data_IF_117499278484
#
_entry.id   IF_117499278484
#
_cell.length_a   1.000
_cell.length_b   1.000
_cell.length_c   1.000
_cell.angle_alpha   90.00
_cell.angle_beta   90.00
_cell.angle_gamma   90.00
#
_symmetry.space_group_name_H-M   'P 1'
#
loop_
_entity.id
_entity.type
_entity.pdbx_description
1 polymer ?
#
# COMPACT_ATOMS: atom_id res chain seq x y z
N UNK A 1 -37.73 -24.91 44.85
CA UNK A 1 -36.14 -25.18 44.64
C UNK A 1 -35.80 -24.66 43.76
N UNK A 2 -34.46 -23.89 43.71
CA UNK A 2 -33.50 -23.31 43.45
C UNK A 2 -32.16 -24.19 42.51
N UNK A 3 -32.73 -24.43 41.41
CA UNK A 3 -31.65 -25.25 40.63
C UNK A 3 -29.78 -24.08 40.50
N UNK A 4 -29.40 -24.70 41.36
CA UNK A 4 -27.80 -23.44 41.42
C UNK A 4 -27.30 -24.22 40.40
N UNK A 5 -26.79 -23.41 39.27
CA UNK A 5 -25.88 -23.91 38.16
C UNK A 5 -24.72 -24.46 38.80
N UNK A 6 -24.21 -25.54 38.33
CA UNK A 6 -23.30 -26.00 38.26
C UNK A 6 -21.88 -25.42 38.00
N UNK A 7 -21.11 -26.09 38.38
CA UNK A 7 -20.07 -25.72 39.14
C UNK A 7 -19.08 -24.95 37.40
N UNK A 8 -18.73 -25.98 36.89
CA UNK A 8 -18.55 -26.13 35.27
C UNK A 8 -19.45 -24.50 34.23
N UNK A 9 -20.51 -24.58 34.69
CA UNK A 9 -21.83 -23.46 33.99
C UNK A 9 -20.57 -22.62 34.08
N UNK A 10 -20.84 -22.25 35.74
CA UNK A 10 -20.10 -20.82 35.97
C UNK A 10 -18.83 -20.31 35.60
N UNK A 11 -18.20 -21.55 35.49
CA UNK A 11 -16.77 -21.07 34.85
C UNK A 11 -16.92 -20.56 33.54
N UNK A 12 -17.52 -21.33 33.09
CA UNK A 12 -17.92 -21.49 31.27
C UNK A 12 -18.47 -19.42 31.23
N UNK A 13 -19.65 -19.09 31.53
CA UNK A 13 -19.96 -18.25 31.90
C UNK A 13 -19.00 -16.66 32.58
N UNK A 14 -18.19 -17.36 33.39
CA UNK A 14 -17.04 -16.10 33.62
C UNK A 14 -16.19 -16.43 32.43
N UNK A 15 -16.24 -16.74 31.67
CA UNK A 15 -14.80 -16.87 30.89
C UNK A 15 -15.55 -16.18 29.54
N UNK A 16 -17.18 -16.71 29.63
CA UNK A 16 -17.48 -16.05 28.03
C UNK A 16 -18.04 -14.60 28.08
N UNK A 17 -18.01 -14.33 29.52
CA UNK A 17 -18.33 -12.44 29.76
C UNK A 17 -17.36 -11.78 28.83
N UNK A 18 -16.19 -11.99 29.84
CA UNK A 18 -15.20 -11.12 29.40
C UNK A 18 -14.82 -11.33 28.07
N UNK A 19 -14.93 -12.47 27.41
CA UNK A 19 -14.60 -12.87 26.31
C UNK A 19 -15.37 -12.23 25.36
N UNK A 20 -17.00 -12.55 25.44
CA UNK A 20 -18.10 -11.37 24.83
C UNK A 20 -17.71 -9.81 24.94
N UNK A 21 -17.19 -9.36 26.04
CA UNK A 21 -17.03 -7.60 26.02
C UNK A 21 -15.69 -7.54 25.24
N UNK A 22 -14.50 -7.66 25.30
CA UNK A 22 -13.25 -8.05 24.74
C UNK A 22 -13.97 -8.11 23.13
N UNK A 23 -14.76 -8.83 22.72
CA UNK A 23 -14.94 -9.00 21.07
C UNK A 23 -16.26 -7.81 21.21
N UNK A 24 -17.14 -7.74 21.88
CA UNK A 24 -17.50 -6.74 21.54
C UNK A 24 -16.88 -5.22 21.24
N UNK A 25 -15.88 -4.89 22.25
CA UNK A 25 -15.11 -3.66 22.41
C UNK A 25 -14.51 -3.63 20.65
N UNK A 26 -13.84 -4.70 20.60
CA UNK A 26 -12.98 -4.91 19.26
C UNK A 26 -13.75 -4.60 18.03
N UNK A 27 -14.85 -4.87 17.78
CA UNK A 27 -15.99 -5.11 16.76
C UNK A 27 -16.63 -3.68 16.92
N UNK A 28 -16.79 -2.67 17.89
CA UNK A 28 -17.09 -1.61 17.88
C UNK A 28 -16.24 -0.84 17.15
N UNK A 29 -14.88 -0.96 17.95
CA UNK A 29 -13.85 -0.05 17.29
C UNK A 29 -13.59 -0.14 16.21
N UNK A 30 -13.03 -1.77 15.44
CA UNK A 30 -13.53 -1.72 14.09
C UNK A 30 -14.19 -1.16 13.24
N UNK A 31 -15.32 -0.95 13.77
CA UNK A 31 -16.47 -0.29 12.93
C UNK A 31 -16.33 0.74 12.98
N UNK A 32 -15.49 1.59 13.96
CA UNK A 32 -15.65 3.04 13.84
C UNK A 32 -14.42 3.18 13.15
N UNK A 33 -13.32 2.55 13.22
CA UNK A 33 -12.20 2.59 11.96
C UNK A 33 -12.90 2.23 10.79
N UNK A 34 -13.46 1.32 10.29
CA UNK A 34 -14.27 1.14 9.16
C UNK A 34 -15.27 2.16 8.83
N UNK A 35 -15.95 2.66 9.52
CA UNK A 35 -16.94 3.81 9.01
C UNK A 35 -16.10 5.18 8.48
N UNK A 36 -14.89 5.00 8.81
CA UNK A 36 -14.20 6.10 7.71
C UNK A 36 -13.56 6.08 6.56
N UNK A 37 -13.08 6.95 5.11
CA UNK A 37 -12.82 6.70 4.28
C UNK A 37 -11.22 6.23 4.11
N UNK A 38 -10.67 7.04 5.39
CA UNK A 38 -9.12 6.43 5.84
C UNK A 38 -8.75 5.41 6.18
N UNK A 39 -9.61 4.69 7.20
CA UNK A 39 -9.35 3.58 7.62
C UNK A 39 -9.98 2.30 7.08
N UNK A 40 -11.16 2.01 5.85
CA UNK A 40 -10.93 1.61 4.49
C UNK A 40 -9.77 1.63 3.45
N UNK A 41 -9.59 2.90 3.47
CA UNK A 41 -8.09 2.78 2.45
C UNK A 41 -7.30 1.77 3.14
N UNK A 42 -6.97 2.42 4.06
CA UNK A 42 -5.91 1.96 4.84
C UNK A 42 -6.04 0.08 4.83
N UNK A 43 -6.98 -0.08 5.37
CA UNK A 43 -7.15 -1.71 5.58
C UNK A 43 -7.22 -2.16 4.24
N UNK A 44 -7.73 -1.69 2.95
CA UNK A 44 -7.65 -2.38 1.53
C UNK A 44 -6.43 -2.12 0.78
N UNK A 45 -5.50 -1.18 1.48
CA UNK A 45 -4.29 -1.40 1.43
C UNK A 45 -3.33 -2.31 2.06
N UNK A 46 -3.34 -2.64 3.44
CA UNK A 46 -3.04 -3.16 3.65
C UNK A 46 -3.00 -5.07 3.27
N UNK A 47 -4.38 -5.25 3.33
CA UNK A 47 -4.85 -6.11 2.56
C UNK A 47 -4.05 -6.87 0.90
N UNK A 48 -4.60 -5.60 0.34
CA UNK A 48 -3.94 -5.49 -1.33
C UNK A 48 -2.27 -5.91 -1.18
N UNK A 49 -1.30 -5.21 -0.54
CA UNK A 49 -0.07 -5.76 -0.05
C UNK A 49 0.36 -6.95 0.72
N UNK A 50 -0.36 -7.57 1.77
CA UNK A 50 -0.17 -8.68 2.31
C UNK A 50 -0.37 -9.82 1.51
N UNK A 51 -1.26 -9.62 0.26
CA UNK A 51 -1.52 -10.84 -0.21
C UNK A 51 -0.87 -10.57 -1.97
N UNK A 52 -0.28 -9.44 -2.17
CA UNK A 52 0.76 -9.54 -3.51
C UNK A 52 2.07 -10.37 -2.84
N UNK A 53 2.11 -9.66 -1.37
CA UNK A 53 3.76 -10.21 -0.83
C UNK A 53 3.62 -12.00 -0.73
N UNK A 54 2.37 -12.79 -0.57
CA UNK A 54 1.54 -13.79 -0.53
C UNK A 54 2.28 -14.30 -1.63
N UNK A 55 1.81 -13.71 -2.72
CA UNK A 55 2.14 -14.20 -3.78
C UNK A 55 3.16 -14.23 -4.42
N UNK A 56 3.98 -13.23 -4.29
CA UNK A 56 5.46 -12.86 -4.68
C UNK A 56 6.01 -14.35 -3.91
N UNK A 57 5.82 -14.44 -2.75
CA UNK A 57 6.66 -15.88 -1.92
C UNK A 57 6.10 -17.13 -2.44
N UNK A 58 4.97 -17.25 -2.67
CA UNK A 58 3.73 -18.75 -3.78
C UNK A 58 4.74 -19.03 -5.14
N UNK A 59 5.05 -17.46 -5.50
CA UNK A 59 5.86 -17.75 -6.81
C UNK A 59 7.09 -18.00 -7.02
N UNK A 60 7.65 -17.33 -6.44
CA UNK A 60 9.18 -17.43 -5.57
C UNK A 60 9.78 -19.42 -5.52
N UNK A 61 8.77 -19.46 -5.09
CA UNK A 61 8.48 -21.25 -4.48
C UNK A 61 8.26 -22.00 -5.17
N UNK A 62 7.05 -21.89 -6.05
CA UNK A 62 6.61 -22.36 -7.39
C UNK A 62 7.90 -22.38 -8.79
N UNK A 63 8.25 -21.36 -8.67
CA UNK A 63 9.57 -21.58 -9.92
C UNK A 63 10.74 -22.23 -9.30
N UNK A 64 11.05 -21.94 -8.46
CA UNK A 64 11.90 -22.79 -7.62
C UNK A 64 11.69 -24.62 -7.80
N UNK A 65 10.40 -24.33 -7.80
CA UNK A 65 9.82 -26.16 -8.16
C UNK A 65 10.12 -26.54 -9.18
N UNK A 66 9.58 -25.62 -10.26
CA UNK A 66 10.11 -25.63 -11.60
C UNK A 66 11.07 -25.74 -12.05
N UNK A 67 12.23 -24.99 -11.73
CA UNK A 67 14.08 -25.16 -12.14
C UNK A 67 14.48 -26.36 -11.57
N UNK A 68 13.66 -27.01 -10.54
CA UNK A 68 14.04 -28.23 -9.91
C UNK A 68 14.01 -29.72 -10.83
N UNK A 69 12.67 -29.60 -11.27
CA UNK A 69 11.59 -30.59 -12.25
C UNK A 69 12.58 -30.06 -13.83
N UNK A 70 12.81 -29.04 -13.92
CA UNK A 70 13.36 -29.01 -15.02
C UNK A 70 15.03 -29.41 -15.46
N UNK A 71 15.89 -29.19 -14.28
CA UNK A 71 16.92 -29.52 -13.90
C UNK A 71 17.18 -31.14 -14.05
N UNK A 72 15.92 -31.78 -12.81
CA UNK A 72 15.75 -33.27 -13.11
C UNK A 72 15.81 -34.12 -14.20
N UNK A 73 14.84 -33.51 -15.02
CA UNK A 73 14.31 -33.92 -16.67
C UNK A 73 15.80 -33.79 -17.53
N UNK A 74 16.05 -32.81 -17.43
CA UNK A 74 17.48 -32.40 -18.19
C UNK A 74 19.13 -33.55 -17.46
N UNK A 75 18.75 -34.15 -16.48
CA UNK A 75 19.70 -34.45 -15.80
C UNK A 75 19.96 -35.79 -16.14
N UNK A 76 18.13 -36.19 -16.24
CA UNK A 76 17.96 -38.19 -16.94
C UNK A 76 17.48 -38.08 -17.96
N UNK A 77 18.25 -36.58 -19.20
CA UNK A 77 17.55 -37.26 -20.47
C UNK A 77 18.63 -37.76 -21.22
N UNK A 78 18.12 -39.26 -21.75
CA UNK A 78 19.05 -40.08 -22.24
C UNK A 78 19.99 -39.81 -22.88
N UNK A 79 21.63 -40.45 -22.40
CA UNK A 79 22.79 -39.69 -23.10
C UNK A 79 22.47 -40.42 -24.54
N UNK A 80 21.96 -40.69 -25.54
CA UNK A 80 21.42 -41.39 -26.76
C UNK A 80 21.05 -40.36 -27.07
N UNK A 81 20.44 -38.84 -26.74
CA UNK A 81 19.97 -37.79 -27.61
C UNK A 81 21.55 -37.70 -28.51
N UNK A 82 21.08 -37.07 -29.63
CA UNK A 82 22.67 -37.05 -30.97
C UNK A 82 22.82 -35.37 -30.65
N UNK A 83 24.05 -35.31 -30.69
CA UNK A 83 24.81 -33.59 -30.82
C UNK A 83 23.61 -33.13 -31.86
N UNK A 84 22.82 -31.78 -30.97
CA UNK A 84 21.64 -30.66 -31.62
C UNK A 84 20.40 -31.41 -31.93
N UNK A 85 20.03 -32.23 -31.30
CA UNK A 85 18.74 -32.41 -30.78
C UNK A 85 18.08 -31.89 -29.50
N UNK A 86 17.05 -31.17 -29.98
CA UNK A 86 16.62 -30.65 -28.97
C UNK A 86 15.49 -30.89 -28.41
N UNK A 87 15.04 -31.78 -27.56
CA UNK A 87 14.23 -31.91 -26.63
C UNK A 87 12.81 -30.77 -26.17
N UNK A 88 11.49 -30.84 -27.07
CA UNK A 88 11.04 -29.66 -26.39
C UNK A 88 10.03 -30.69 -25.18
N UNK A 89 10.48 -30.54 -24.30
CA UNK A 89 9.74 -31.28 -23.34
C UNK A 89 8.70 -30.20 -22.37
N UNK A 90 7.00 -29.95 -23.10
CA UNK A 90 6.16 -29.50 -22.50
C UNK A 90 5.82 -29.59 -21.41
N UNK A 91 6.23 -29.07 -20.04
CA UNK A 91 5.72 -29.51 -18.73
C UNK A 91 4.25 -28.79 -18.52
N UNK A 92 2.91 -29.33 -18.83
CA UNK A 92 2.26 -29.23 -17.99
C UNK A 92 2.00 -28.29 -16.83
N UNK A 93 1.53 -27.04 -15.89
CA UNK A 93 1.82 -27.13 -15.06
C UNK A 93 1.23 -27.93 -14.06
N UNK A 94 2.36 -28.62 -12.58
CA UNK A 94 1.34 -29.95 -12.01
C UNK A 94 0.00 -28.87 -11.25
N UNK A 95 -0.96 -29.72 -11.52
CA UNK A 95 -1.86 -29.10 -10.82
C UNK A 95 -2.21 -29.53 -9.07
N UNK A 96 -0.69 -28.63 -8.59
CA UNK A 96 -0.40 -29.11 -6.62
C UNK A 96 -0.76 -28.30 -6.50
N UNK A 97 -1.68 -28.53 -4.81
CA UNK A 97 -2.00 -27.01 -4.26
C UNK A 97 -1.19 -26.03 -3.92
N UNK A 98 0.23 -26.17 -4.35
CA UNK A 98 1.00 -25.07 -4.32
C UNK A 98 0.83 -24.20 -5.46
N UNK A 99 0.66 -24.62 -6.94
CA UNK A 99 -0.22 -24.29 -8.03
C UNK A 99 -1.85 -23.11 -7.59
N UNK A 100 -2.65 -24.29 -6.89
CA UNK A 100 -3.51 -23.67 -7.07
C UNK A 100 -4.07 -22.30 -6.09
N UNK A 101 -3.15 -22.45 -4.87
CA UNK A 101 -2.85 -21.39 -4.21
C UNK A 101 -1.78 -20.24 -4.52
N UNK A 102 -1.01 -20.42 -5.03
CA UNK A 102 -0.41 -19.08 -6.31
C UNK A 102 -1.39 -18.29 -6.88
N UNK A 103 -2.26 -19.49 -7.83
CA UNK A 103 -3.18 -18.82 -8.74
C UNK A 103 -4.51 -17.93 -7.83
N UNK A 104 -4.88 -18.53 -6.85
CA UNK A 104 -5.82 -18.31 -5.91
C UNK A 104 -5.89 -16.91 -5.39
N UNK A 105 -4.28 -17.24 -4.97
CA UNK A 105 -3.98 -15.50 -4.17
C UNK A 105 -3.22 -14.75 -5.54
N UNK A 106 -3.36 -14.93 -6.79
CA UNK A 106 -2.99 -13.66 -7.55
C UNK A 106 -4.59 -13.47 -8.01
N UNK A 107 -4.87 -13.83 -8.23
CA UNK A 107 -6.66 -13.56 -8.37
C UNK A 107 -7.50 -12.71 -7.05
N UNK A 108 -7.08 -13.33 -5.84
CA UNK A 108 -7.58 -12.02 -5.10
C UNK A 108 -6.71 -10.74 -4.58
N UNK A 109 -5.28 -10.79 -5.17
CA UNK A 109 -4.71 -9.76 -5.50
C UNK A 109 -4.99 -8.73 -6.14
N UNK A 110 -5.40 -9.55 -7.42
CA UNK A 110 -6.02 -8.95 -8.81
C UNK A 110 -7.35 -8.03 -8.32
N UNK A 111 -8.15 -8.73 -7.36
CA UNK A 111 -9.37 -8.26 -7.33
C UNK A 111 -9.30 -6.88 -5.91
N UNK A 112 -8.27 -7.09 -5.06
CA UNK A 112 -8.16 -6.65 -4.03
C UNK A 112 -7.70 -4.67 -5.05
N UNK A 113 -6.58 -4.98 -5.68
CA UNK A 113 -5.71 -3.89 -6.42
C UNK A 113 -7.22 -2.40 -7.20
N UNK A 114 -8.20 -3.63 -7.94
CA UNK A 114 -9.65 -3.32 -8.78
C UNK A 114 -10.10 -2.92 -7.78
N UNK A 115 -10.40 -3.42 -6.36
CA UNK A 115 -11.17 -2.13 -5.84
C UNK A 115 -10.76 -1.26 -5.30
N UNK A 116 -9.36 -1.31 -4.75
CA UNK A 116 -8.40 -0.15 -4.57
C UNK A 116 -8.37 1.24 -5.01
N UNK A 117 -8.23 0.56 -6.75
CA UNK A 117 -8.01 1.60 -7.91
C UNK A 117 -9.27 2.54 -8.14
N UNK A 118 -10.33 1.55 -7.68
CA UNK A 118 -11.81 1.79 -7.86
C UNK A 118 -12.45 2.76 -6.83
N UNK A 119 -11.82 2.57 -5.66
CA UNK A 119 -12.25 3.51 -4.67
C UNK A 119 -11.28 4.66 -4.63
N UNK A 120 -10.29 5.03 -5.55
CA UNK A 120 -9.71 5.82 -5.69
C UNK A 120 -9.74 6.89 -7.38
N UNK A 121 -11.18 6.39 -7.81
CA UNK A 121 -11.12 7.61 -9.22
C UNK A 121 -11.25 9.14 -8.72
N UNK A 122 -12.02 9.34 -7.40
CA UNK A 122 -12.20 10.55 -7.29
C UNK A 122 -11.36 11.42 -6.40
N UNK A 123 -9.92 10.55 -6.71
CA UNK A 123 -8.88 11.23 -5.85
C UNK A 123 -8.31 12.81 -6.95
N UNK A 124 -9.18 12.89 -7.78
CA UNK A 124 -8.79 14.64 -8.13
C UNK A 124 -9.63 15.59 -7.26
N UNK A 125 -10.77 14.87 -6.73
CA UNK A 125 -11.05 16.26 -6.11
C UNK A 125 -10.32 16.14 -4.35
N UNK A 126 -9.77 15.50 -4.26
CA UNK A 126 -9.02 15.18 -2.80
C UNK A 126 -7.68 16.07 -3.13
N UNK A 127 -6.94 16.22 -4.58
CA UNK A 127 -5.89 16.56 -4.76
C UNK A 127 -6.13 18.15 -5.22
N UNK A 128 -7.44 18.33 -5.75
CA UNK A 128 -8.00 19.68 -5.36
C UNK A 128 -8.16 20.60 -4.26
N UNK A 129 -8.51 19.82 -3.48
CA UNK A 129 -9.31 20.11 -2.19
C UNK A 129 -7.52 20.41 -1.40
N UNK A 130 -6.69 19.71 -1.70
CA UNK A 130 -5.40 20.12 -0.97
C UNK A 130 -4.52 21.18 -1.86
N UNK A 131 -4.33 21.11 -3.29
CA UNK A 131 -4.41 22.49 -3.73
C UNK A 131 -4.64 23.70 -3.53
N UNK A 132 -5.97 24.03 -3.34
CA UNK A 132 -6.45 25.03 -2.82
C UNK A 132 -6.63 25.38 -1.75
N UNK A 133 -6.17 24.32 -0.47
CA UNK A 133 -5.62 24.59 1.30
C UNK A 133 -4.41 25.28 0.71
N UNK A 134 -3.49 24.65 0.04
CA UNK A 134 -2.49 25.21 -0.28
C UNK A 134 -2.05 25.83 -0.88
N UNK A 135 -3.19 26.97 -1.38
CA UNK A 135 -3.38 28.51 -2.26
C UNK A 135 -3.72 29.63 -1.15
N UNK A 136 -5.05 28.79 -0.43
CA UNK A 136 -5.49 29.60 0.46
C UNK A 136 -4.62 29.99 2.11
N UNK A 137 -3.80 29.18 2.73
CA UNK A 137 -2.76 29.07 3.57
C UNK A 137 -1.25 28.41 2.85
N UNK A 138 -0.40 29.09 1.97
CA UNK A 138 0.92 28.74 1.98
C UNK A 138 1.50 28.81 2.80
N UNK A 139 2.31 27.56 2.53
CA UNK A 139 3.70 27.50 3.34
C UNK A 139 4.56 28.95 3.30
N UNK A 140 4.80 29.49 4.45
CA UNK A 140 5.80 30.58 4.53
C UNK A 140 7.50 30.48 4.13
N UNK A 141 7.99 29.10 3.38
CA UNK A 141 8.88 29.05 3.05
C UNK A 141 8.86 28.50 1.75
N UNK A 142 9.75 29.04 0.63
CA UNK A 142 9.80 29.21 -0.58
C UNK A 142 9.90 27.63 -1.03
N UNK A 143 11.28 27.29 -0.37
CA UNK A 143 11.15 25.51 -1.25
C UNK A 143 9.77 24.85 -0.83
N UNK A 144 9.48 24.98 0.62
CA UNK A 144 8.37 23.98 0.75
C UNK A 144 6.87 24.32 -0.06
N UNK A 145 7.06 25.76 -0.47
CA UNK A 145 5.82 26.03 -1.46
C UNK A 145 5.77 25.41 -2.81
N UNK A 146 7.32 25.38 -3.11
CA UNK A 146 7.29 24.96 -4.80
C UNK A 146 7.60 23.11 -4.14
N UNK A 147 7.84 22.55 -3.35
CA UNK A 147 7.28 21.05 -2.88
C UNK A 147 5.75 20.58 -3.28
N UNK A 148 5.50 21.58 -2.69
CA UNK A 148 3.65 21.47 -2.22
C UNK A 148 3.08 21.45 -4.24
N UNK A 149 3.70 22.56 -5.06
CA UNK A 149 2.85 22.37 -6.02
C UNK A 149 3.27 21.64 -7.16
N UNK A 150 4.84 21.09 -6.96
CA UNK A 150 5.11 19.82 -7.35
C UNK A 150 4.40 18.78 -7.00
N UNK A 151 4.01 18.24 -5.68
CA UNK A 151 3.36 17.32 -5.46
C UNK A 151 2.14 17.27 -6.22
N UNK A 152 1.53 18.31 -5.91
CA UNK A 152 0.07 18.53 -6.64
C UNK A 152 -0.03 18.25 -7.53
N UNK A 153 1.18 19.21 -8.66
CA UNK A 153 0.89 18.65 -10.09
C UNK A 153 1.18 16.93 -10.66
N UNK A 154 1.90 16.51 -9.94
CA UNK A 154 2.25 15.20 -10.47
C UNK A 154 1.59 14.32 -9.90
N UNK A 155 0.83 14.54 -8.71
CA UNK A 155 -0.73 14.28 -8.56
C UNK A 155 -1.97 14.18 -9.21
N UNK A 156 -1.76 15.33 -10.10
CA UNK A 156 -3.11 15.49 -10.83
C UNK A 156 -3.08 15.18 -12.25
N UNK A 157 -1.65 14.40 -12.54
CA UNK A 157 -1.18 13.78 -14.15
C UNK A 157 -1.17 12.04 -13.49
N UNK A 158 -0.83 11.87 -12.43
CA UNK A 158 -0.95 10.78 -12.14
C UNK A 158 -2.16 10.01 -12.26
N UNK A 159 -3.24 10.66 -11.49
CA UNK A 159 -4.54 10.18 -11.65
C UNK A 159 -5.16 10.38 -12.29
N UNK A 160 -4.97 10.92 -13.14
CA UNK A 160 -5.49 11.36 -14.37
C UNK A 160 -5.14 10.18 -15.56
N UNK A 161 -3.98 9.32 -15.69
CA UNK A 161 -3.64 8.66 -16.07
C UNK A 161 -3.74 7.08 -15.62
N UNK A 162 -3.72 6.92 -14.36
CA UNK A 162 -4.26 5.63 -13.64
C UNK A 162 -6.11 5.78 -13.79
N UNK A 163 -6.58 6.73 -13.68
CA UNK A 163 -8.03 6.95 -13.92
C UNK A 163 -8.22 6.05 -15.78
N UNK A 164 -7.72 6.71 -16.72
CA UNK A 164 -7.29 6.83 -17.92
C UNK A 164 -7.15 5.32 -17.96
N UNK A 165 -6.08 4.67 -17.58
CA UNK A 165 -5.73 3.52 -17.83
C UNK A 165 -6.77 2.35 -16.92
N UNK A 166 -6.91 2.53 -16.03
CA UNK A 166 -8.12 1.49 -15.28
C UNK A 166 -9.38 1.89 -16.13
N UNK A 167 -10.16 2.71 -16.40
CA UNK A 167 -11.36 2.85 -17.45
C UNK A 167 -10.98 2.03 -18.97
N UNK A 168 -9.70 2.20 -19.30
CA UNK A 168 -10.02 1.74 -20.87
C UNK A 168 -9.77 0.27 -20.17
N UNK A 169 -8.81 -0.21 -19.22
CA UNK A 169 -8.65 -2.05 -19.16
C UNK A 169 -10.19 -2.31 -18.89
N UNK A 170 -10.87 -1.71 -18.21
CA UNK A 170 -12.33 -2.37 -17.69
C UNK A 170 -13.73 -2.76 -18.68
N UNK A 171 -12.63 -2.28 -20.47
CA UNK A 171 -13.76 -1.05 -21.51
C UNK A 171 -14.97 -0.67 -21.48
N UNK A 172 -14.46 0.57 -20.77
CA UNK A 172 -15.35 1.90 -20.38
C UNK A 172 -14.83 2.75 -21.44
N UNK A 173 -14.01 3.13 -21.52
CA UNK A 173 -13.46 4.28 -22.74
C UNK A 173 -12.54 2.63 -23.49
N UNK A 174 -13.61 3.18 -24.92
CA UNK A 174 -14.03 2.19 -25.72
C UNK A 174 -12.95 3.24 -27.25
N UNK A 175 -12.28 2.42 -28.07
CA UNK A 175 -11.30 2.91 -28.59
C UNK A 175 -9.62 2.64 -29.69
N UNK A 176 -9.33 2.61 -30.30
CA UNK A 176 -7.89 1.96 -30.17
C UNK A 176 -7.15 2.74 -29.70
N UNK A 177 -6.97 4.09 -30.14
CA UNK A 177 -6.35 4.96 -29.26
C UNK A 177 -6.18 5.09 -27.27
N UNK A 178 -7.56 4.56 -26.99
CA UNK A 178 -7.15 4.07 -25.45
C UNK A 178 -6.70 2.61 -24.83
N UNK A 179 -6.73 1.92 -25.79
CA UNK A 179 -6.51 0.54 -25.11
C UNK A 179 -4.90 0.29 -25.79
N UNK A 180 -4.60 1.07 -27.36
CA UNK A 180 -3.24 1.11 -27.26
C UNK A 180 -2.48 1.61 -26.44
N UNK A 181 -2.62 2.47 -25.76
CA UNK A 181 -1.77 3.96 -25.19
C UNK A 181 -2.23 2.92 -23.42
N UNK A 182 -2.99 2.23 -22.77
CA UNK A 182 -3.49 1.77 -21.61
C UNK A 182 -2.23 1.27 -20.98
N UNK A 183 -1.32 0.43 -21.07
CA UNK A 183 0.12 0.09 -21.04
C UNK A 183 1.06 1.16 -20.13
N UNK A 184 1.05 1.92 -21.72
CA UNK A 184 1.93 3.51 -21.68
C UNK A 184 1.18 4.20 -20.53
N UNK A 185 -0.07 4.49 -19.94
CA UNK A 185 -0.74 5.16 -19.27
C UNK A 185 0.06 4.62 -17.93
N UNK A 186 -0.49 3.12 -17.27
CA UNK A 186 -0.17 2.92 -16.56
C UNK A 186 1.41 2.68 -15.87
N UNK A 187 2.20 2.52 -16.82
CA UNK A 187 3.84 2.89 -16.65
C UNK A 187 4.03 4.63 -16.07
N UNK A 188 3.49 5.49 -16.97
CA UNK A 188 3.79 6.55 -16.78
C UNK A 188 3.34 7.09 -15.40
N UNK A 189 1.41 6.28 -14.83
CA UNK A 189 0.92 7.04 -13.92
C UNK A 189 1.89 6.35 -12.75
N UNK A 190 2.58 5.33 -12.67
CA UNK A 190 3.70 4.80 -11.79
C UNK A 190 4.84 5.84 -11.44
N UNK A 191 5.17 5.94 -12.59
CA UNK A 191 6.36 7.05 -12.75
C UNK A 191 5.64 8.40 -11.99
N UNK A 192 4.98 9.30 -12.35
CA UNK A 192 4.57 10.08 -11.78
C UNK A 192 4.23 10.00 -9.91
N UNK A 193 3.76 8.35 -9.65
CA UNK A 193 3.42 8.18 -8.43
C UNK A 193 4.52 8.53 -7.63
N UNK A 194 5.91 7.96 -8.06
CA UNK A 194 7.33 7.84 -7.87
C UNK A 194 7.29 9.20 -7.59
N UNK A 195 7.46 10.05 -8.60
CA UNK A 195 8.04 11.72 -8.42
C UNK A 195 7.27 12.07 -7.30
N UNK A 196 6.19 11.82 -7.00
CA UNK A 196 5.12 12.54 -5.78
C UNK A 196 5.98 11.39 -4.42
N UNK A 197 6.31 10.75 -4.72
CA UNK A 197 7.03 10.42 -3.03
C UNK A 197 8.30 10.33 -3.19
N UNK A 198 9.37 11.07 -4.32
CA UNK A 198 10.62 11.92 -4.28
C UNK A 198 10.52 13.22 -3.43
N UNK A 199 9.00 14.09 -4.11
CA UNK A 199 9.17 15.13 -3.58
C UNK A 199 8.40 15.38 -2.38
N UNK A 200 7.82 14.38 -1.61
CA UNK A 200 7.71 13.84 -0.28
C UNK A 200 8.92 13.97 0.51
N UNK A 201 9.68 13.18 0.08
CA UNK A 201 10.62 12.73 0.94
C UNK A 201 11.41 14.00 0.70
N UNK A 202 11.56 14.80 -0.25
CA UNK A 202 12.46 16.00 0.36
C UNK A 202 11.58 17.36 0.71
N UNK A 203 10.59 17.52 0.60
CA UNK A 203 9.70 18.14 1.87
C UNK A 203 9.64 17.80 3.55
N UNK A 204 9.78 15.96 3.32
CA UNK A 204 10.03 15.49 4.97
C UNK A 204 11.30 15.96 5.23
N UNK A 205 12.78 15.79 4.46
CA UNK A 205 14.08 16.58 5.20
C UNK A 205 14.19 17.90 5.07
N UNK A 206 13.17 18.60 4.30
CA UNK A 206 13.43 19.94 4.82
C UNK A 206 12.65 20.61 5.93
N UNK A 207 11.33 19.81 5.94
CA UNK A 207 10.55 19.87 7.81
C UNK A 207 11.65 19.37 8.75
N UNK A 208 12.44 18.36 8.73
CA UNK A 208 13.24 18.28 9.59
C UNK A 208 14.59 19.26 9.82
N UNK A 209 15.33 19.97 8.40
CA UNK A 209 16.49 20.58 8.61
C UNK A 209 15.66 21.99 9.01
N UNK A 210 14.26 22.10 9.33
CA UNK A 210 13.67 23.51 9.88
C UNK A 210 13.64 23.08 11.23
N UNK A 211 14.07 22.09 12.20
CA UNK A 211 13.60 21.43 13.17
C UNK A 211 12.47 21.31 13.73
N UNK A 212 11.31 21.08 12.98
CA UNK A 212 10.13 20.88 13.12
C UNK A 212 9.49 22.04 13.56
N UNK A 213 10.30 23.31 13.19
CA UNK A 213 9.65 24.71 13.70
C UNK A 213 8.49 24.79 13.06
N UNK A 214 7.18 24.68 13.62
CA UNK A 214 6.14 25.45 12.90
C UNK A 214 5.47 24.36 11.48
N UNK A 215 3.99 24.00 11.57
CA UNK A 215 3.54 23.63 10.36
C UNK A 215 3.37 25.00 9.49
N UNK A 216 3.52 26.21 9.82
CA UNK A 216 2.90 27.05 8.88
C UNK A 216 4.35 28.74 9.19
N UNK A 217 5.22 28.52 8.69
CA UNK A 217 6.10 29.52 8.21
C UNK A 217 6.37 31.20 9.18
N UNK A 218 7.06 30.55 10.43
CA UNK A 218 7.70 31.38 10.56
C UNK A 218 6.38 32.83 11.29
N UNK A 219 6.05 32.53 12.60
CA UNK A 219 5.53 33.23 14.05
C UNK A 219 6.07 32.60 15.20
N UNK A 220 7.28 33.63 15.59
CA UNK A 220 7.80 33.53 16.94
C UNK A 220 6.22 33.69 17.84
N UNK A 221 5.91 32.59 18.55
CA UNK A 221 5.01 32.57 19.71
C UNK A 221 5.64 33.47 20.39
N UNK A 222 5.94 34.66 20.72
CA UNK A 222 6.26 35.63 21.99
C UNK A 222 4.72 35.32 22.92
N UNK A 223 5.09 34.44 23.47
CA UNK A 223 4.35 34.15 24.91
C UNK A 223 4.19 32.81 25.31
N UNK A 224 4.54 32.59 26.30
CA UNK A 224 3.83 31.38 27.34
C UNK A 224 4.10 30.40 27.21
N UNK A 225 4.79 29.21 27.15
CA UNK A 225 4.70 27.69 26.57
C UNK A 225 5.70 26.85 26.99
N UNK A 226 7.03 26.57 27.96
CA UNK A 226 8.07 26.21 27.22
C UNK A 226 7.65 24.37 27.25
N UNK A 227 6.50 24.12 28.27
CA UNK A 227 6.36 22.58 28.28
C UNK A 227 5.20 22.50 26.63
N UNK A 228 4.57 23.66 26.55
CA UNK A 228 3.44 23.21 25.12
C UNK A 228 4.41 23.24 23.73
N UNK A 229 5.14 23.56 23.69
CA UNK A 229 6.15 23.68 23.03
C UNK A 229 6.81 22.46 23.06
N UNK A 230 7.62 22.05 23.90
CA UNK A 230 7.81 20.90 24.25
C UNK A 230 7.06 19.64 23.51
N UNK A 231 5.75 19.52 24.39
CA UNK A 231 4.82 18.26 23.84
C UNK A 231 4.37 18.75 22.38
N UNK A 232 4.18 19.93 21.70
CA UNK A 232 4.02 19.82 20.16
C UNK A 232 5.13 19.11 19.79
N UNK A 233 6.53 19.73 19.94
CA UNK A 233 7.55 19.18 19.24
C UNK A 233 7.93 17.48 19.34
N UNK A 234 7.51 16.99 20.21
CA UNK A 234 7.59 15.13 20.67
C UNK A 234 6.34 14.95 19.78
N UNK A 235 5.30 14.84 19.27
CA UNK A 235 4.33 15.12 18.52
C UNK A 235 4.30 14.97 17.03
N UNK A 236 5.18 16.26 16.85
CA UNK A 236 5.23 16.33 15.37
C UNK A 236 6.70 15.66 14.78
N UNK A 237 7.91 15.12 15.48
CA UNK A 237 8.81 14.27 15.34
C UNK A 237 7.93 12.86 15.25
N UNK A 238 7.07 12.72 16.31
CA UNK A 238 6.27 11.29 16.02
C UNK A 238 5.31 11.37 14.81
N UNK A 239 4.63 12.39 14.23
CA UNK A 239 4.35 12.28 12.98
C UNK A 239 5.06 12.25 11.58
N UNK A 240 6.11 13.18 12.09
CA UNK A 240 7.28 13.42 10.88
C UNK A 240 7.65 11.35 10.66
N UNK A 241 8.00 10.93 11.62
CA UNK A 241 8.65 9.67 12.13
C UNK A 241 7.95 8.37 11.03
N UNK A 242 6.74 8.52 11.40
CA UNK A 242 5.38 8.04 10.64
C UNK A 242 6.35 7.89 9.07
N UNK A 243 5.50 9.57 8.97
CA UNK A 243 5.76 9.97 7.35
C UNK A 243 6.70 9.77 6.59
N UNK A 244 7.91 9.30 7.30
CA UNK A 244 9.47 9.05 7.03
C UNK A 244 8.96 7.64 6.28
N UNK A 245 8.14 6.60 7.49
CA UNK A 245 8.48 5.56 7.38
C UNK A 245 7.13 4.74 5.84
N UNK A 246 6.24 5.62 6.34
CA UNK A 246 5.13 5.50 4.93
C UNK A 246 5.76 5.69 3.54
N UNK A 247 6.73 7.23 3.87
CA UNK A 247 6.97 7.43 1.80
C UNK A 247 8.14 6.25 1.50
N UNK A 248 9.13 5.64 2.38
CA UNK A 248 10.30 5.00 2.64
C UNK A 248 9.55 3.49 2.34
N UNK A 249 8.49 3.00 2.16
CA UNK A 249 7.46 1.92 2.14
C UNK A 249 6.74 2.17 1.01
N UNK A 250 6.46 3.52 0.31
CA UNK A 250 6.08 3.61 -1.02
C UNK A 250 6.96 3.85 -2.07
N UNK A 251 8.21 4.01 -1.40
CA UNK A 251 9.55 4.26 -2.63
C UNK A 251 9.84 2.93 -3.26
N UNK A 252 9.93 1.84 -2.43
CA UNK A 252 9.80 0.88 -2.41
C UNK A 252 8.66 0.18 -3.67
N UNK A 253 7.75 0.17 -3.31
CA UNK A 253 6.63 0.24 -4.37
C UNK A 253 6.35 0.81 -5.67
N UNK A 254 6.60 2.07 -5.88
CA UNK A 254 6.10 2.79 -6.90
C UNK A 254 7.96 2.64 -7.70
N UNK A 255 8.54 2.28 -7.28
CA UNK A 255 10.31 2.32 -8.01
C UNK A 255 9.72 0.72 -8.56
N UNK A 256 9.50 -0.40 -7.85
CA UNK A 256 8.72 -1.14 -8.88
C UNK A 256 7.82 -1.37 -9.50
N UNK A 257 6.86 -0.33 -9.82
CA UNK A 257 6.19 -0.20 -10.62
C UNK A 257 6.11 0.70 -12.27
N UNK A 258 7.65 1.32 -11.55
CA UNK A 258 8.03 2.52 -12.95
C UNK A 258 8.89 2.15 -13.90
N UNK A 259 9.26 0.69 -13.64
CA UNK A 259 9.53 0.02 -15.07
C UNK A 259 8.40 -0.74 -16.13
N UNK A 260 8.91 -0.78 -17.14
CA UNK A 260 7.90 -1.40 -18.46
C UNK A 260 7.86 -2.87 -17.86
N UNK A 261 8.95 -3.07 -17.86
CA UNK A 261 9.40 -4.62 -17.29
C UNK A 261 10.20 -4.77 -15.49
N UNK A 262 8.64 -5.06 -14.93
CA UNK A 262 8.90 -5.27 -13.45
C UNK A 262 9.81 -6.04 -12.84
N UNK A 263 10.26 -7.06 -13.75
CA UNK A 263 11.88 -7.76 -13.81
C UNK A 263 13.11 -7.23 -13.30
N UNK A 264 13.32 -6.53 -14.42
CA UNK A 264 14.25 -5.25 -14.14
C UNK A 264 14.19 -3.96 -13.24
N UNK A 265 13.43 -4.28 -12.70
CA UNK A 265 13.12 -3.50 -11.35
C UNK A 265 14.36 -3.63 -10.26
N UNK A 266 15.32 -2.65 -9.82
CA UNK A 266 15.85 -2.76 -8.82
C UNK A 266 15.31 -3.19 -7.18
N UNK A 267 13.90 -3.11 -7.05
CA UNK A 267 13.22 -3.65 -6.34
C UNK A 267 12.38 -4.78 -6.59
N UNK A 268 12.58 -5.49 -6.33
CA UNK A 268 11.69 -7.15 -6.54
C UNK A 268 10.19 -7.05 -5.68
N UNK A 269 9.61 -7.87 -6.49
CA UNK A 269 7.95 -7.73 -5.61
C UNK A 269 8.25 -7.65 -4.60
N UNK A 270 8.99 -9.04 -4.11
CA UNK A 270 9.27 -9.03 -2.19
C UNK A 270 8.96 -7.77 -1.89
N UNK A 271 10.17 -6.37 -2.37
CA UNK A 271 10.32 -5.33 -1.35
C UNK A 271 9.41 -4.69 -1.65
N UNK A 272 8.70 -4.60 -3.11
CA UNK A 272 7.39 -3.60 -3.17
C UNK A 272 6.33 -4.51 -2.41
N UNK A 273 5.91 -5.51 -2.04
CA UNK A 273 4.78 -6.20 -0.97
C UNK A 273 5.53 -5.72 0.22
N UNK A 274 6.32 -5.32 0.91
CA UNK A 274 6.90 -5.24 2.23
C UNK A 274 6.89 -4.12 2.39
N UNK A 275 7.46 -3.16 1.08
CA UNK A 275 6.92 -1.49 1.42
C UNK A 275 5.80 -0.86 1.38
N UNK A 276 4.71 -1.93 0.93
CA UNK A 276 3.28 -1.45 0.63
C UNK A 276 2.84 -1.76 1.65
N UNK A 277 2.99 -3.06 2.30
CA UNK A 277 2.76 -3.34 4.13
C UNK A 277 2.68 -2.41 5.14
N UNK A 278 4.38 -2.29 4.90
CA UNK A 278 4.52 -1.25 5.65
C UNK A 278 3.63 0.03 5.66
N UNK A 279 3.57 0.25 4.79
CA UNK A 279 2.04 1.86 4.28
C UNK A 279 1.33 1.48 5.07
N UNK A 280 0.82 0.36 4.41
CA UNK A 280 -0.66 0.30 5.01
C UNK A 280 -0.93 -0.10 6.17
N UNK A 281 0.03 -0.83 7.31
CA UNK A 281 0.19 -1.22 8.61
C UNK A 281 0.25 0.40 9.65
N UNK A 282 0.78 1.20 8.85
CA UNK A 282 1.10 2.45 9.64
C UNK A 282 -0.33 3.33 9.41
N UNK A 283 -0.61 3.00 8.07
CA UNK A 283 -1.88 3.78 7.78
C UNK A 283 -3.17 3.47 8.70
N UNK A 284 -3.25 2.06 8.77
CA UNK A 284 -4.22 1.29 10.29
C UNK A 284 -3.96 1.37 10.73
N UNK A 285 -3.37 1.21 11.60
CA UNK A 285 -2.93 1.72 12.94
C UNK A 285 -3.31 3.14 13.29
N UNK A 286 -2.55 4.27 12.59
CA UNK A 286 -2.97 5.59 12.53
C UNK A 286 -4.99 5.68 12.70
N UNK A 287 -5.34 5.04 11.74
CA UNK A 287 -7.05 5.19 11.57
C UNK A 287 -7.13 4.49 12.91
N UNK A 288 -6.64 3.38 13.81
CA UNK A 288 -6.94 2.64 14.48
C UNK A 288 -7.02 4.21 15.69
N UNK A 289 -6.15 4.34 15.69
CA UNK A 289 -5.66 5.18 17.15
C UNK A 289 -6.59 6.19 17.05
N UNK A 290 -6.84 7.01 15.89
CA UNK A 290 -8.08 8.15 15.54
C UNK A 290 -9.41 7.43 15.94
N UNK A 291 -10.02 6.06 15.67
CA UNK A 291 -10.99 6.19 15.63
C UNK A 291 -11.16 5.66 17.58
N UNK A 292 -10.33 5.22 18.54
CA UNK A 292 -10.22 5.38 19.49
C UNK A 292 -10.10 6.48 20.72
N UNK A 293 -9.74 7.62 19.99
CA UNK A 293 -10.34 9.58 20.43
C UNK A 293 -11.72 10.05 20.02
N UNK A 294 -12.55 8.94 19.50
CA UNK A 294 -13.74 9.65 19.18
C UNK A 294 -15.30 8.89 20.20
#
# INVERSE_FOLDING_TARGET
>A
MSNKPTSSLRTLLTLLKPAGARTDAFLTHLHHTLSTSSGIDSLLTTLYFTAFLTHAQLRNLLTKQFERLATALASNAPKTMLPNEIMLAQLEPPRTRLYELCTSTKALTDLLQDSWICFRLWGLLGIYHAARDNYLKPPGDAPLKLLVWMRVSAGAIFQFLENAAFLAGKGVLRGSRWEEREGKWNVWSRRFWFAQVVVEGLRLLRVRQLRFREEFGAKEADGEGEKEVKIQSVELRRRWQRDVWVNAGWVAVTLHGSFEDEEKSIVGEVGAGLGGLVAGLVGLLKAWEEAGDA
#
